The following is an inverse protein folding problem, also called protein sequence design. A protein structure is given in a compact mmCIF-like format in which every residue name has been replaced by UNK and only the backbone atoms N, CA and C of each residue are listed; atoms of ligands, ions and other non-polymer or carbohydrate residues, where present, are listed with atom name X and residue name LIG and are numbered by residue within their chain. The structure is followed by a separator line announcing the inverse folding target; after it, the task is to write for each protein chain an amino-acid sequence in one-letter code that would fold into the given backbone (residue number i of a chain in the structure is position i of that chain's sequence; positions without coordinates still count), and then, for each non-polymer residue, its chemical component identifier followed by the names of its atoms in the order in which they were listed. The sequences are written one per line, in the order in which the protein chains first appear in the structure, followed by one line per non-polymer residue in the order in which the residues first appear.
data_IF_537254047391
#
_entry.id   IF_537254047391
#
_cell.length_a   1.000
_cell.length_b   1.000
_cell.length_c   1.000
_cell.angle_alpha   90.00
_cell.angle_beta   90.00
_cell.angle_gamma   90.00
#
_symmetry.space_group_name_H-M   'P 1'
#
loop_
_entity.id
_entity.type
_entity.pdbx_description
1 polymer ?
#
# COMPACT_ATOMS: atom_id res chain seq x y z
N UNK A 1 -30.59 -8.85 -72.24
CA UNK A 1 -30.65 -9.43 -70.93
C UNK A 1 -29.59 -10.66 -70.65
N UNK A 2 -28.38 -10.41 -70.33
CA UNK A 2 -27.22 -10.70 -70.59
C UNK A 2 -27.15 -11.74 -68.84
N UNK A 3 -27.60 -13.19 -68.81
CA UNK A 3 -27.42 -13.96 -67.45
C UNK A 3 -25.90 -13.81 -66.93
N UNK A 4 -25.95 -13.97 -65.60
CA UNK A 4 -24.19 -13.77 -65.19
C UNK A 4 -24.05 -15.28 -65.44
N UNK A 5 -22.87 -15.08 -64.71
CA UNK A 5 -21.54 -16.30 -65.26
C UNK A 5 -21.93 -17.88 -63.99
N UNK A 6 -22.34 -18.84 -63.96
CA UNK A 6 -22.12 -19.74 -63.00
C UNK A 6 -21.55 -19.45 -62.31
N UNK A 7 -21.33 -19.24 -60.60
CA UNK A 7 -20.30 -19.37 -59.65
C UNK A 7 -19.85 -21.01 -59.59
N UNK A 8 -18.36 -20.83 -58.92
CA UNK A 8 -17.65 -22.07 -58.54
C UNK A 8 -18.28 -22.73 -57.92
N UNK A 9 -17.94 -24.15 -57.56
CA UNK A 9 -18.89 -25.07 -56.31
C UNK A 9 -18.23 -25.29 -55.39
N UNK A 10 -18.44 -24.71 -54.42
CA UNK A 10 -17.42 -24.92 -53.30
C UNK A 10 -16.44 -26.54 -53.74
N UNK A 11 -15.10 -25.93 -53.28
CA UNK A 11 -14.18 -26.61 -53.13
C UNK A 11 -14.23 -27.45 -51.96
N UNK A 12 -14.83 -29.08 -51.71
CA UNK A 12 -14.37 -29.64 -50.30
C UNK A 12 -13.62 -29.80 -50.14
N UNK A 13 -12.48 -28.99 -49.17
CA UNK A 13 -11.55 -28.86 -48.02
C UNK A 13 -11.27 -30.25 -48.30
N UNK A 14 -10.10 -31.08 -48.41
CA UNK A 14 -10.33 -32.43 -47.82
C UNK A 14 -9.61 -32.53 -46.51
N UNK A 15 -10.45 -33.01 -45.54
CA UNK A 15 -10.51 -32.80 -44.25
C UNK A 15 -8.83 -33.98 -43.90
N UNK A 16 -8.08 -33.05 -43.85
CA UNK A 16 -7.11 -33.33 -42.96
C UNK A 16 -7.28 -34.10 -41.80
N UNK A 17 -7.01 -35.58 -41.85
CA UNK A 17 -7.47 -36.24 -40.92
C UNK A 17 -6.29 -35.82 -39.35
N UNK A 18 -6.73 -35.22 -38.31
CA UNK A 18 -6.09 -34.83 -37.51
C UNK A 18 -5.19 -36.01 -36.47
N UNK A 19 -3.88 -35.58 -36.52
CA UNK A 19 -2.82 -36.59 -35.95
C UNK A 19 -3.39 -37.20 -35.09
N UNK A 20 -3.81 -38.85 -35.25
CA UNK A 20 -4.33 -39.74 -34.04
C UNK A 20 -3.40 -39.33 -32.64
N UNK A 21 -3.56 -38.70 -31.96
CA UNK A 21 -2.81 -38.72 -30.65
C UNK A 21 -3.23 -39.64 -29.67
N UNK A 22 -3.75 -40.61 -29.91
CA UNK A 22 -4.23 -41.78 -29.23
C UNK A 22 -2.78 -42.63 -29.02
N UNK A 23 -1.81 -41.89 -28.36
CA UNK A 23 -0.52 -42.46 -28.14
C UNK A 23 -0.78 -43.82 -27.24
N UNK A 24 0.14 -44.73 -27.67
CA UNK A 24 0.18 -45.89 -27.01
C UNK A 24 0.03 -45.90 -25.67
N UNK A 25 -0.87 -46.93 -24.92
CA UNK A 25 -1.47 -47.22 -23.63
C UNK A 25 0.62 -47.38 -22.73
N UNK A 26 0.84 -46.38 -22.26
CA UNK A 26 1.83 -46.38 -21.71
C UNK A 26 2.97 -45.58 -21.29
N UNK A 27 3.11 -44.71 -22.48
CA UNK A 27 4.20 -43.54 -22.01
C UNK A 27 3.61 -42.63 -21.82
N UNK A 28 3.39 -42.23 -20.30
CA UNK A 28 3.44 -40.78 -19.48
C UNK A 28 4.37 -40.21 -20.01
N UNK A 29 4.22 -38.60 -20.73
CA UNK A 29 4.83 -38.02 -21.04
C UNK A 29 5.79 -37.24 -20.04
N UNK A 30 7.03 -37.24 -19.59
CA UNK A 30 7.05 -37.21 -18.22
C UNK A 30 8.04 -35.64 -18.44
N UNK A 31 7.44 -34.42 -18.15
CA UNK A 31 8.53 -33.47 -18.60
C UNK A 31 9.88 -33.26 -17.61
N UNK A 32 10.78 -32.90 -19.26
CA UNK A 32 12.31 -32.74 -18.55
C UNK A 32 12.43 -31.97 -17.90
N UNK A 33 11.82 -31.00 -17.82
CA UNK A 33 11.83 -30.04 -16.28
C UNK A 33 11.53 -30.00 -15.27
N UNK A 34 12.11 -30.25 -14.41
CA UNK A 34 12.12 -31.04 -12.78
C UNK A 34 11.26 -29.39 -12.14
N UNK A 35 10.00 -30.40 -11.55
CA UNK A 35 9.07 -29.84 -11.02
C UNK A 35 9.97 -29.31 -9.49
N UNK A 36 10.58 -27.64 -9.17
CA UNK A 36 10.70 -27.09 -8.38
C UNK A 36 9.30 -26.99 -7.48
N UNK A 37 9.34 -27.60 -6.01
CA UNK A 37 8.39 -26.85 -5.09
C UNK A 37 8.30 -25.38 -4.94
N UNK A 38 7.53 -25.14 -5.58
CA UNK A 38 7.64 -23.28 -4.87
C UNK A 38 7.53 -22.87 -3.13
N UNK A 39 8.14 -22.26 -2.80
CA UNK A 39 8.44 -21.50 -1.38
C UNK A 39 8.54 -20.45 -1.53
N UNK A 40 8.32 -19.59 0.06
CA UNK A 40 7.71 -18.29 0.03
C UNK A 40 8.79 -17.66 -0.64
N UNK A 41 10.37 -18.21 -0.77
CA UNK A 41 11.24 -17.11 -1.59
C UNK A 41 10.48 -16.65 -2.72
N UNK A 42 10.62 -17.63 -3.48
CA UNK A 42 10.30 -17.43 -4.87
C UNK A 42 9.02 -16.15 -4.93
N UNK A 43 7.83 -16.65 -3.79
CA UNK A 43 6.79 -15.77 -4.00
C UNK A 43 7.42 -14.25 -3.64
N UNK A 44 8.12 -14.06 -3.00
CA UNK A 44 8.74 -12.58 -2.20
C UNK A 44 9.83 -11.72 -3.84
N UNK A 45 10.38 -12.73 -4.00
CA UNK A 45 10.98 -12.55 -5.12
C UNK A 45 10.67 -11.98 -6.39
N UNK A 46 9.57 -12.88 -6.73
CA UNK A 46 8.40 -11.76 -7.61
C UNK A 46 7.25 -11.26 -7.37
N UNK A 47 7.33 -10.62 -5.79
CA UNK A 47 6.64 -9.75 -5.56
C UNK A 47 7.76 -8.12 -5.37
N UNK A 48 8.86 -8.63 -5.04
CA UNK A 48 9.74 -7.61 -5.11
C UNK A 48 10.52 -7.33 -6.45
N UNK A 49 10.19 -8.29 -7.65
CA UNK A 49 10.61 -7.75 -9.08
C UNK A 49 9.36 -6.88 -9.97
N UNK A 50 7.64 -7.30 -9.23
CA UNK A 50 7.04 -6.35 -9.41
C UNK A 50 6.82 -4.93 -9.42
N UNK A 51 7.29 -5.15 -7.72
CA UNK A 51 8.02 -3.29 -7.86
C UNK A 51 8.58 -2.21 -8.29
N UNK A 52 9.77 -3.37 -8.23
CA UNK A 52 10.55 -2.68 -8.96
C UNK A 52 10.13 -2.29 -10.73
N UNK A 53 9.59 -3.40 -11.39
CA UNK A 53 9.16 -3.03 -13.09
C UNK A 53 8.04 -2.34 -13.47
N UNK A 54 6.73 -2.20 -12.30
CA UNK A 54 5.82 -1.62 -12.68
C UNK A 54 5.94 0.29 -12.21
N UNK A 55 6.06 0.68 -13.54
CA UNK A 55 6.31 1.91 -13.90
C UNK A 55 5.35 3.12 -12.66
N UNK A 56 4.04 2.74 -12.72
CA UNK A 56 2.79 3.01 -11.89
C UNK A 56 3.76 3.59 -10.38
N UNK A 57 3.91 2.29 -9.98
CA UNK A 57 4.77 1.77 -8.30
C UNK A 57 5.75 3.00 -8.31
N UNK A 58 6.94 2.72 -9.29
CA UNK A 58 7.93 3.99 -9.07
C UNK A 58 7.23 5.50 -9.45
N UNK A 59 6.64 5.99 -9.99
CA UNK A 59 6.03 6.94 -9.59
C UNK A 59 5.04 7.28 -8.57
N UNK A 60 4.31 6.49 -7.99
CA UNK A 60 3.93 7.33 -6.74
C UNK A 60 5.14 7.02 -5.32
N UNK A 61 5.84 5.85 -5.97
CA UNK A 61 7.16 6.10 -4.40
C UNK A 61 7.81 7.49 -4.92
N UNK A 62 7.96 7.98 -6.20
CA UNK A 62 9.01 9.51 -6.26
C UNK A 62 7.87 10.50 -5.83
N UNK A 63 6.73 10.48 -6.37
CA UNK A 63 5.52 11.25 -5.73
C UNK A 63 5.37 11.71 -4.19
N UNK A 64 5.84 10.49 -3.44
CA UNK A 64 5.90 10.40 -1.79
C UNK A 64 6.99 11.14 -1.73
N UNK A 65 7.88 10.60 -1.61
CA UNK A 65 9.30 10.82 -1.67
C UNK A 65 9.30 12.54 -1.95
N UNK A 66 9.08 13.08 -3.27
CA UNK A 66 9.07 14.40 -3.25
C UNK A 66 7.83 15.27 -2.85
N UNK A 67 6.60 14.79 -2.10
CA UNK A 67 5.84 15.43 -1.10
C UNK A 67 6.79 15.69 0.07
N UNK A 68 7.29 14.32 0.82
CA UNK A 68 7.80 14.28 2.19
C UNK A 68 9.08 15.09 2.21
N UNK A 69 10.06 15.00 1.34
CA UNK A 69 11.61 15.61 1.35
C UNK A 69 10.99 17.31 0.92
N UNK A 70 10.40 17.22 -0.42
CA UNK A 70 10.08 19.00 -0.70
C UNK A 70 9.08 19.59 0.33
N UNK A 71 8.07 19.28 0.73
CA UNK A 71 7.08 19.71 1.80
C UNK A 71 8.15 19.81 3.25
N UNK A 72 8.65 18.61 3.56
CA UNK A 72 9.60 18.77 4.90
C UNK A 72 10.80 19.87 5.27
N UNK A 73 11.31 19.84 3.57
CA UNK A 73 12.38 20.80 3.28
C UNK A 73 12.00 22.77 3.13
N UNK A 74 10.44 22.00 2.56
CA UNK A 74 10.35 23.93 2.24
C UNK A 74 9.61 24.11 3.88
N UNK A 75 8.90 23.52 4.62
CA UNK A 75 8.70 24.04 6.22
C UNK A 75 9.61 24.22 6.61
N UNK A 76 10.88 23.26 6.41
CA UNK A 76 11.86 23.80 7.31
C UNK A 76 12.90 25.23 6.77
N UNK A 77 12.72 24.93 5.71
CA UNK A 77 13.40 26.62 5.53
C UNK A 77 12.62 28.13 6.28
N UNK A 78 11.16 27.86 5.94
CA UNK A 78 10.13 28.81 6.38
C UNK A 78 10.63 28.96 8.13
N UNK A 79 11.07 27.96 8.49
CA UNK A 79 11.55 27.57 10.31
C UNK A 79 12.66 28.49 10.39
N UNK A 80 13.35 29.07 9.74
CA UNK A 80 14.86 28.83 9.91
C UNK A 80 15.20 30.30 10.87
N UNK A 81 14.20 31.20 11.62
CA UNK A 81 14.22 32.45 12.10
C UNK A 81 13.40 31.37 13.71
N UNK A 82 12.46 30.07 13.50
CA UNK A 82 12.18 29.37 14.79
C UNK A 82 13.22 29.08 15.59
N UNK A 83 13.20 28.63 16.57
CA UNK A 83 13.88 27.96 17.70
C UNK A 83 13.28 26.60 17.85
N UNK A 84 13.26 25.22 17.85
CA UNK A 84 13.14 24.13 18.12
C UNK A 84 13.18 23.26 19.26
N UNK A 85 13.35 24.27 20.34
CA UNK A 85 13.30 23.88 22.08
C UNK A 85 11.92 22.77 21.88
N UNK A 86 10.67 23.19 21.65
CA UNK A 86 9.64 22.88 21.95
C UNK A 86 9.59 21.52 20.75
N UNK A 87 9.96 21.09 20.01
CA UNK A 87 9.80 20.63 18.24
C UNK A 87 11.01 19.70 18.26
N UNK A 88 10.90 18.53 17.61
CA UNK A 88 11.98 18.22 16.93
C UNK A 88 12.31 18.37 15.28
N UNK A 89 13.65 18.15 15.41
CA UNK A 89 13.81 18.71 13.78
C UNK A 89 13.53 17.47 12.83
N UNK A 90 12.85 16.51 13.41
CA UNK A 90 11.81 15.18 12.05
C UNK A 90 10.47 16.17 12.29
N UNK A 91 10.18 17.23 12.71
CA UNK A 91 8.54 17.61 12.58
C UNK A 91 8.37 18.37 11.42
N UNK A 92 9.12 18.51 10.48
CA UNK A 92 8.85 19.45 9.32
C UNK A 92 8.51 18.21 8.14
N UNK A 93 9.02 16.89 8.54
CA UNK A 93 8.73 15.66 7.56
C UNK A 93 6.86 14.96 8.21
N UNK A 94 6.42 15.35 9.44
CA UNK A 94 4.92 15.52 9.51
C UNK A 94 3.88 16.56 8.39
N UNK A 95 4.20 17.06 8.12
CA UNK A 95 3.56 18.28 7.07
C UNK A 95 3.68 17.75 5.45
N UNK A 96 5.12 17.16 5.25
CA UNK A 96 4.87 16.19 4.15
C UNK A 96 4.56 15.01 4.02
N UNK A 97 4.10 14.42 4.98
CA UNK A 97 3.44 13.17 5.36
C UNK A 97 2.00 13.38 5.48
N UNK A 98 1.74 14.38 5.89
CA UNK A 98 -0.03 14.75 5.65
C UNK A 98 -0.57 14.19 3.97
N UNK A 99 0.34 14.82 3.42
CA UNK A 99 0.31 14.35 2.15
C UNK A 99 0.57 13.15 1.33
N UNK A 100 1.76 12.94 1.64
CA UNK A 100 2.61 11.81 1.18
C UNK A 100 2.03 10.24 1.57
N UNK A 101 1.01 9.89 2.79
CA UNK A 101 0.56 9.39 3.53
C UNK A 101 -0.78 8.40 1.99
N UNK A 102 -1.19 9.65 1.15
CA UNK A 102 -2.28 9.12 0.38
C UNK A 102 -1.67 8.10 -0.37
N UNK A 103 0.02 8.61 -0.91
CA UNK A 103 0.13 8.07 -1.93
C UNK A 103 0.80 6.29 -1.33
N UNK A 104 1.30 6.21 -0.25
CA UNK A 104 1.30 5.19 -0.06
C UNK A 104 -0.04 3.86 0.39
N UNK A 105 -1.24 5.08 0.56
CA UNK A 105 -2.85 4.15 1.03
C UNK A 105 -2.70 4.09 -0.15
N UNK A 106 -3.13 4.99 -1.66
CA UNK A 106 -3.53 4.23 -2.63
C UNK A 106 -2.31 3.39 -3.46
N UNK A 107 -0.99 3.18 -2.99
CA UNK A 107 -0.40 2.14 -3.55
C UNK A 107 -0.87 0.80 -3.23
N UNK A 108 -0.73 0.72 -1.84
CA UNK A 108 -1.31 -0.26 -1.19
C UNK A 108 -2.35 -1.22 -1.53
N UNK A 109 -3.50 -0.11 -1.84
CA UNK A 109 -4.87 -0.69 -2.95
C UNK A 109 -4.42 -0.98 -3.92
N UNK A 110 -3.69 -0.09 -4.89
CA UNK A 110 -3.45 -1.22 -6.21
C UNK A 110 -2.57 -1.78 -6.29
N UNK A 111 -1.43 -2.38 -5.23
CA UNK A 111 -0.60 -3.61 -5.64
C UNK A 111 -1.40 -4.96 -5.36
N UNK A 112 -2.77 -4.66 -4.89
CA UNK A 112 -3.85 -5.94 -5.00
C UNK A 112 -4.67 -6.08 -6.30
N UNK A 113 -5.85 -4.60 -5.76
CA UNK A 113 -6.69 -4.39 -6.83
C UNK A 113 -6.28 -4.42 -8.50
N UNK A 114 -5.32 -3.80 -8.63
CA UNK A 114 -4.81 -3.70 -9.90
C UNK A 114 -4.39 -5.48 -10.53
N UNK A 115 -4.68 -6.03 -10.14
CA UNK A 115 -4.53 -7.40 -10.81
C UNK A 115 -5.40 -8.60 -11.08
N UNK A 116 -6.83 -7.43 -10.38
CA UNK A 116 -7.94 -8.46 -10.11
C UNK A 116 -8.43 -7.68 -11.74
N UNK A 117 -8.59 -6.49 -11.80
CA UNK A 117 -8.80 -5.02 -12.91
C UNK A 117 -8.08 -6.22 -14.03
N UNK A 118 -6.73 -6.44 -14.01
CA UNK A 118 -6.26 -6.60 -15.78
C UNK A 118 -6.63 -8.79 -15.50
N UNK A 119 -6.84 -9.11 -14.14
CA UNK A 119 -6.96 -10.40 -14.35
C UNK A 119 -5.77 -11.10 -14.19
N UNK A 120 -4.55 -10.59 -14.31
CA UNK A 120 -3.48 -10.75 -13.80
C UNK A 120 -3.17 -12.10 -12.17
N UNK A 121 -4.39 -12.04 -11.21
CA UNK A 121 -4.62 -12.38 -10.42
C UNK A 121 -4.48 -14.08 -10.69
N UNK A 122 -5.00 -14.60 -12.09
CA UNK A 122 -5.25 -15.53 -12.47
C UNK A 122 -4.19 -16.73 -12.77
N UNK A 123 -3.53 -15.53 -13.29
CA UNK A 123 -1.57 -16.41 -13.58
C UNK A 123 -0.88 -16.67 -12.57
N UNK A 124 -0.88 -15.53 -11.76
CA UNK A 124 -0.23 -16.02 -10.40
C UNK A 124 -0.68 -16.89 -9.66
N UNK A 125 -2.05 -16.91 -9.72
CA UNK A 125 -2.68 -18.38 -8.65
C UNK A 125 -2.47 -20.17 -9.39
N UNK A 126 -2.12 -19.97 -10.83
CA UNK A 126 -1.79 -20.85 -11.44
C UNK A 126 -0.56 -21.44 -11.18
N UNK A 127 0.21 -20.01 -11.10
CA UNK A 127 2.24 -20.18 -11.17
C UNK A 127 2.31 -20.32 -9.56
N UNK A 128 1.35 -19.91 -8.48
CA UNK A 128 1.52 -20.59 -6.96
C UNK A 128 0.51 -20.81 -6.61
N UNK A 129 -0.12 -22.07 -6.78
CA UNK A 129 -1.75 -22.58 -5.82
C UNK A 129 -1.83 -21.95 -4.36
N UNK A 130 -0.76 -21.70 -3.77
CA UNK A 130 -0.62 -21.55 -2.07
C UNK A 130 -1.23 -19.93 -2.51
N UNK A 131 -2.72 -19.93 -2.48
CA UNK A 131 -2.50 -18.63 -2.53
C UNK A 131 -2.30 -17.27 -1.11
N UNK A 132 -2.22 -18.01 -0.21
CA UNK A 132 -2.06 -17.45 1.39
C UNK A 132 -0.53 -16.67 1.31
N UNK A 133 0.48 -17.83 0.91
CA UNK A 133 1.89 -17.69 0.48
C UNK A 133 2.08 -16.24 -0.45
N UNK A 134 1.00 -16.01 -1.54
CA UNK A 134 1.68 -15.35 -2.53
C UNK A 134 1.01 -13.73 -1.35
N UNK A 135 -0.02 -13.91 -1.12
CA UNK A 135 -0.63 -12.48 -0.15
C UNK A 135 0.05 -11.92 0.65
N UNK A 136 0.62 -13.40 1.90
CA UNK A 136 1.41 -12.91 2.54
C UNK A 136 2.81 -12.57 2.22
N UNK A 137 3.94 -12.87 0.81
CA UNK A 137 4.84 -12.55 0.65
C UNK A 137 4.40 -10.66 0.05
N UNK A 138 3.39 -10.47 -0.75
CA UNK A 138 2.75 -8.94 -1.08
C UNK A 138 3.08 -8.61 -0.02
N UNK A 139 2.32 -8.63 1.06
CA UNK A 139 2.16 -7.56 2.43
C UNK A 139 3.66 -7.47 2.70
N UNK A 140 4.37 -8.14 3.16
CA UNK A 140 5.84 -8.41 3.76
C UNK A 140 6.32 -7.25 2.53
N UNK A 141 6.78 -7.46 1.68
CA UNK A 141 7.57 -6.87 0.42
C UNK A 141 7.03 -5.46 0.40
N UNK A 142 5.58 -5.27 0.46
CA UNK A 142 4.95 -4.18 0.24
C UNK A 142 5.79 -3.04 1.46
N UNK A 143 5.29 -3.95 2.87
CA UNK A 143 5.32 -3.31 4.30
C UNK A 143 7.07 -2.84 4.24
N UNK A 144 7.88 -4.18 4.26
CA UNK A 144 9.08 -3.35 4.05
C UNK A 144 9.90 -2.46 2.82
N UNK A 145 9.06 -2.00 1.84
CA UNK A 145 9.25 -1.34 0.99
C UNK A 145 9.05 0.24 1.60
N UNK A 146 7.32 0.17 1.61
CA UNK A 146 6.85 1.35 2.38
C UNK A 146 7.60 1.83 3.79
N UNK A 147 7.77 0.82 4.81
CA UNK A 147 8.40 1.25 5.82
C UNK A 147 10.11 2.00 5.93
N UNK A 148 11.30 1.38 4.79
CA UNK A 148 12.21 1.98 4.51
C UNK A 148 12.25 3.14 3.83
N UNK A 149 11.24 3.24 2.87
CA UNK A 149 10.87 4.59 2.51
C UNK A 149 10.13 6.14 2.79
N UNK A 150 9.15 5.44 3.62
CA UNK A 150 9.03 6.60 4.63
C UNK A 150 9.94 6.80 6.33
N UNK A 151 10.46 5.39 6.87
CA UNK A 151 11.39 5.91 7.69
C UNK A 151 12.66 6.73 7.43
N UNK A 152 13.04 6.13 6.19
CA UNK A 152 14.52 7.22 5.46
C UNK A 152 14.24 8.50 5.41
N UNK A 153 13.09 8.76 4.70
CA UNK A 153 12.08 10.15 4.04
C UNK A 153 12.57 11.25 5.90
N UNK A 154 11.82 10.01 6.69
CA UNK A 154 11.46 11.45 8.22
C UNK A 154 12.86 11.35 8.50
N UNK A 155 14.11 10.18 8.63
CA UNK A 155 15.56 10.61 8.84
C UNK A 155 16.14 11.89 7.88
N UNK A 156 15.89 11.51 7.08
CA UNK A 156 16.35 12.72 5.73
C UNK A 156 16.23 14.30 5.85
N UNK A 157 14.82 13.98 6.53
CA UNK A 157 14.09 15.71 6.98
C UNK A 157 14.70 15.47 7.65
N UNK A 158 14.41 15.42 8.71
CA UNK A 158 15.34 15.58 10.07
C UNK A 158 16.70 15.80 10.08
N UNK A 159 17.80 15.10 9.07
CA UNK A 159 19.47 15.38 9.70
C UNK A 159 19.43 16.57 8.47
N UNK A 160 18.61 17.05 7.55
CA UNK A 160 18.72 17.89 6.61
C UNK A 160 18.09 20.11 7.65
N UNK A 161 17.22 19.16 7.97
CA UNK A 161 16.98 20.49 8.96
C UNK A 161 17.70 20.84 10.03
N UNK A 162 18.24 19.52 10.98
CA UNK A 162 19.71 19.92 11.93
C UNK A 162 20.48 20.53 11.60
N UNK A 163 20.73 20.75 9.99
CA UNK A 163 22.06 20.95 9.22
C UNK A 163 21.92 22.51 9.23
N UNK A 164 20.64 22.92 9.11
CA UNK A 164 19.75 24.48 8.73
C UNK A 164 19.76 25.04 10.01
N UNK A 165 19.58 24.76 11.16
CA UNK A 165 19.23 25.21 12.50
C UNK A 165 20.30 24.91 13.21
N UNK A 166 20.61 26.27 13.83
CA UNK A 166 21.58 26.27 15.16
C UNK A 166 20.90 26.49 16.20
N UNK A 167 20.57 25.83 16.56
CA UNK A 167 19.83 26.06 18.33
C UNK A 167 19.57 24.34 18.94
N UNK A 168 19.52 24.46 20.31
CA UNK A 168 18.83 23.20 21.18
C UNK A 168 17.61 22.56 20.25
N UNK A 169 17.23 21.30 20.33
CA UNK A 169 16.20 20.97 19.78
C UNK A 169 15.45 20.32 21.31
N UNK A 170 14.37 19.90 20.96
CA UNK A 170 13.36 19.39 22.30
C UNK A 170 13.90 18.39 22.62
N UNK A 171 14.54 17.90 23.93
CA UNK A 171 15.35 16.90 24.36
C UNK A 171 14.30 15.69 24.84
N UNK A 172 12.94 15.92 24.67
CA UNK A 172 12.38 14.69 25.19
C UNK A 172 11.78 13.57 24.01
N UNK A 173 12.13 13.72 23.00
CA UNK A 173 11.55 12.85 21.84
C UNK A 173 12.81 12.46 20.86
N UNK A 174 13.02 10.84 20.95
CA UNK A 174 14.12 10.67 20.66
C UNK A 174 13.61 10.19 19.23
N UNK A 175 14.58 11.21 18.27
CA UNK A 175 14.76 10.74 16.64
C UNK A 175 14.43 9.21 16.29
N UNK A 176 14.77 8.32 16.98
CA UNK A 176 14.87 6.81 16.60
C UNK A 176 13.25 6.86 17.02
N UNK A 177 12.88 7.15 18.22
CA UNK A 177 11.29 7.01 18.19
C UNK A 177 10.19 7.37 17.35
N UNK A 178 10.39 8.90 16.62
CA UNK A 178 9.73 9.31 15.77
C UNK A 178 9.84 8.65 14.57
N UNK A 179 10.99 8.45 13.85
CA UNK A 179 11.16 7.62 12.41
C UNK A 179 10.73 6.39 12.31
N UNK A 180 10.49 5.58 13.78
CA UNK A 180 10.36 4.21 13.64
C UNK A 180 8.58 4.34 13.90
N UNK A 181 8.04 4.88 14.54
CA UNK A 181 6.87 5.52 14.79
C UNK A 181 5.75 5.88 13.38
N UNK A 182 6.47 7.27 13.21
CA UNK A 182 6.16 7.48 11.90
C UNK A 182 5.97 6.56 10.67
N UNK A 183 7.20 6.15 10.52
CA UNK A 183 7.28 5.30 9.52
C UNK A 183 6.68 3.93 9.29
N UNK A 184 6.83 3.24 10.62
CA UNK A 184 5.43 2.39 10.77
C UNK A 184 4.04 2.55 10.58
N UNK A 185 3.95 3.51 11.22
CA UNK A 185 2.13 4.35 11.01
C UNK A 185 1.71 4.28 9.63
N UNK A 186 2.85 5.27 8.80
CA UNK A 186 2.42 5.49 7.17
C UNK A 186 2.54 4.05 6.56
N UNK A 187 3.47 2.78 7.27
CA UNK A 187 3.41 2.19 6.10
C UNK A 187 2.65 0.86 6.32
N UNK A 188 2.15 0.71 7.95
CA UNK A 188 0.79 -0.16 8.11
C UNK A 188 -0.70 0.49 7.62
N UNK A 189 -1.06 2.03 7.18
CA UNK A 189 -1.86 2.82 6.63
C UNK A 189 -2.05 1.83 4.78
N UNK A 190 -0.58 1.62 4.74
CA UNK A 190 -0.75 1.10 3.39
C UNK A 190 -0.89 -0.20 3.19
N UNK A 191 -0.42 -0.90 4.03
CA UNK A 191 -1.11 -2.60 4.39
C UNK A 191 -2.18 -2.67 4.08
N UNK A 192 -3.04 -1.53 4.73
CA UNK A 192 -4.35 -1.65 5.72
C UNK A 192 -5.29 -1.18 4.11
N UNK A 193 -4.46 -0.41 3.09
CA UNK A 193 -5.02 -0.35 1.96
C UNK A 193 -5.06 -1.54 1.07
N UNK A 194 -3.89 -2.38 1.35
CA UNK A 194 -3.67 -3.10 0.48
C UNK A 194 -4.41 -4.54 0.75
N UNK A 195 -4.72 -4.35 2.26
CA UNK A 195 -6.08 -5.61 2.80
C UNK A 195 -7.21 -5.31 2.16
N UNK A 196 -7.79 -3.73 2.26
CA UNK A 196 -9.14 -3.16 1.75
C UNK A 196 -9.41 -3.75 0.64
N UNK A 197 -7.71 -3.04 -0.73
CA UNK A 197 -8.08 -3.40 -1.82
C UNK A 197 -8.16 -5.12 -2.49
N UNK A 198 -7.98 -6.01 -1.34
CA UNK A 198 -8.07 -7.30 -1.74
C UNK A 198 -9.63 -7.92 -1.84
N UNK A 199 -9.97 -7.17 -0.47
CA UNK A 199 -11.55 -7.59 -0.43
C UNK A 199 -12.29 -6.59 -1.02
N UNK A 200 -12.12 -5.75 -1.76
CA UNK A 200 -13.20 -5.44 -2.63
C UNK A 200 -12.44 -5.45 -3.83
N UNK A 201 -11.57 -5.97 -4.64
CA UNK A 201 -11.26 -6.40 -5.66
C UNK A 201 -11.49 -5.47 -7.05
N UNK A 202 -11.72 -3.99 -7.11
CA UNK A 202 -12.13 -2.73 -7.21
C UNK A 202 -11.36 -2.02 -7.32
N UNK A 203 -10.32 -1.03 -7.77
CA UNK A 203 -9.65 0.18 -7.59
C UNK A 203 -10.12 1.40 -7.30
N UNK A 204 -10.75 1.69 -7.72
CA UNK A 204 -11.54 2.85 -7.53
C UNK A 204 -12.37 3.08 -6.63
N UNK A 205 -13.50 1.72 -5.84
CA UNK A 205 -13.90 1.04 -4.71
C UNK A 205 -13.15 1.47 -3.90
N UNK A 206 -12.13 1.09 -3.64
CA UNK A 206 -11.31 0.29 -2.52
C UNK A 206 -10.27 2.03 -2.19
N UNK A 207 -10.28 2.65 -3.10
CA UNK A 207 -9.54 4.08 -2.92
C UNK A 207 -10.38 4.74 -1.89
N UNK A 208 -11.63 5.31 -2.74
CA UNK A 208 -11.92 6.03 -2.21
C UNK A 208 -12.80 5.04 -0.43
N UNK A 209 -12.94 3.88 -0.62
CA UNK A 209 -13.51 3.23 0.78
C UNK A 209 -11.40 3.59 1.72
N UNK A 210 -11.01 3.74 1.54
CA UNK A 210 -9.21 3.78 2.01
C UNK A 210 -9.80 5.24 2.61
N UNK A 211 -9.69 6.19 1.26
CA UNK A 211 -9.61 7.56 1.63
C UNK A 211 -10.82 8.02 2.68
N UNK A 212 -12.03 7.42 2.67
CA UNK A 212 -13.25 7.63 3.52
C UNK A 212 -12.80 6.99 4.95
N UNK A 213 -11.65 5.84 5.01
CA UNK A 213 -11.40 5.62 6.61
C UNK A 213 -10.48 6.66 7.41
N UNK A 214 -10.02 6.89 6.09
CA UNK A 214 -8.74 8.00 6.74
C UNK A 214 -9.24 9.48 7.08
N UNK A 215 -10.35 9.97 5.97
CA UNK A 215 -10.62 11.36 6.25
C UNK A 215 -11.70 11.67 7.29
N UNK A 216 -12.91 10.62 6.80
CA UNK A 216 -13.98 10.70 8.10
C UNK A 216 -13.70 11.26 9.44
N UNK A 217 -12.96 10.25 9.68
CA UNK A 217 -12.20 10.51 11.02
C UNK A 217 -11.98 12.14 11.61
N UNK A 218 -11.20 12.05 10.50
CA UNK A 218 -10.83 13.63 10.76
C UNK A 218 -11.64 15.22 10.25
N UNK A 219 -12.72 14.58 9.31
CA UNK A 219 -14.00 15.87 9.19
C UNK A 219 -14.85 15.86 9.97
N UNK A 220 -15.24 14.62 10.50
CA UNK A 220 -16.83 14.47 11.28
C UNK A 220 -16.92 14.68 12.31
N UNK A 221 -15.84 15.31 13.46
CA UNK A 221 -15.21 14.66 14.66
C UNK A 221 -16.37 16.99 14.91
N UNK A 222 -15.40 17.62 13.85
CA UNK A 222 -15.97 19.01 13.99
C UNK A 222 -17.92 19.24 14.12
N UNK A 223 -18.53 18.45 13.02
CA UNK A 223 -19.68 18.28 13.50
C UNK A 223 -20.65 17.61 14.48
N UNK A 224 -19.79 16.41 15.01
CA UNK A 224 -20.07 16.28 16.47
C UNK A 224 -19.94 16.69 17.58
N UNK A 225 -18.84 17.35 17.35
CA UNK A 225 -18.57 18.55 18.85
C UNK A 225 -19.48 19.76 18.70
N UNK A 226 -20.26 19.91 17.99
CA UNK A 226 -21.09 20.67 17.95
C UNK A 226 -22.86 20.61 18.99
N UNK A 227 -23.11 19.08 19.19
CA UNK A 227 -23.67 19.01 20.32
C UNK A 227 -23.00 18.15 21.30
N UNK A 228 -23.73 18.44 22.49
CA UNK A 228 -23.23 17.99 23.44
C UNK A 228 -23.52 16.48 23.81
N UNK A 229 -24.37 15.69 23.05
CA UNK A 229 -24.92 14.71 22.87
C UNK A 229 -24.16 13.55 22.49
N UNK A 230 -23.39 14.34 21.32
CA UNK A 230 -21.98 13.32 20.52
C UNK A 230 -20.58 13.71 20.57
N UNK A 231 -20.26 15.11 21.39
CA UNK A 231 -19.39 15.76 21.94
C UNK A 231 -18.52 14.72 22.36
N UNK A 232 -18.42 13.71 23.43
CA UNK A 232 -17.36 13.11 23.62
C UNK A 232 -17.06 11.77 22.76
N UNK A 233 -17.99 10.97 21.56
CA UNK A 233 -17.85 10.83 20.54
C UNK A 233 -16.46 11.31 19.15
N UNK A 234 -17.06 12.87 19.17
CA UNK A 234 -16.24 13.90 18.41
C UNK A 234 -14.80 13.48 18.74
N UNK A 235 -14.57 13.93 20.52
CA UNK A 235 -13.84 13.50 21.06
C UNK A 235 -12.69 12.65 20.96
N UNK A 236 -13.12 11.57 20.95
CA UNK A 236 -12.42 10.15 20.62
C UNK A 236 -11.75 10.07 19.52
N UNK A 237 -12.85 10.57 17.95
CA UNK A 237 -12.59 10.22 16.67
C UNK A 237 -11.40 11.54 16.37
N UNK A 238 -11.21 12.93 16.93
CA UNK A 238 -10.40 13.40 16.89
C UNK A 238 -9.20 12.93 17.19
N UNK A 239 -9.16 12.19 18.68
CA UNK A 239 -7.90 12.16 19.13
C UNK A 239 -7.18 10.86 18.01
N UNK A 240 -8.18 9.62 17.79
CA UNK A 240 -7.20 8.96 16.72
C UNK A 240 -7.32 8.79 15.11
N UNK A 241 -8.24 10.10 14.91
CA UNK A 241 -7.61 10.10 13.77
C UNK A 241 -6.16 10.24 13.09
N UNK A 242 -6.12 9.93 11.39
CA UNK A 242 -4.92 9.83 10.72
C UNK A 242 -3.80 11.37 11.61
N UNK A 243 -4.45 12.40 10.92
CA UNK A 243 -3.75 13.65 11.05
C UNK A 243 -3.23 13.86 12.73
N UNK A 244 -4.06 13.46 13.60
CA UNK A 244 -3.69 14.10 15.10
C UNK A 244 -2.52 12.65 15.62
N UNK A 245 -2.57 11.85 14.84
CA UNK A 245 -2.11 10.08 15.02
C UNK A 245 -0.65 10.73 14.90
N UNK A 246 -0.25 10.80 13.44
CA UNK A 246 0.83 11.85 12.94
C UNK A 246 1.38 13.16 13.89
N UNK A 247 0.48 14.04 14.29
CA UNK A 247 0.90 15.15 14.78
C UNK A 247 1.39 14.43 16.63
N UNK A 248 0.90 13.74 17.26
CA UNK A 248 1.37 13.31 18.18
C UNK A 248 2.83 12.51 18.37
N UNK A 249 3.02 12.02 16.94
CA UNK A 249 4.35 10.79 16.37
C UNK A 249 5.25 12.33 16.51
N UNK A 250 5.27 13.34 16.21
CA UNK A 250 6.08 13.89 15.73
C UNK A 250 5.88 15.40 16.99
N UNK A 251 5.48 15.36 17.76
CA UNK A 251 5.40 15.99 19.73
C UNK A 251 4.79 17.14 18.93
N UNK A 252 3.88 17.24 18.25
CA UNK A 252 2.78 18.71 18.37
C UNK A 252 2.02 18.52 19.20
N UNK A 253 1.89 17.47 19.98
CA UNK A 253 0.91 17.49 21.17
C UNK A 253 1.65 16.83 22.40
N UNK A 254 2.25 17.75 23.43
CA UNK A 254 2.82 17.81 24.35
C UNK A 254 2.09 16.31 25.39
N UNK A 255 1.15 16.13 25.07
CA UNK A 255 0.44 15.07 25.96
C UNK A 255 0.81 13.88 25.64
N UNK A 256 0.94 12.96 24.71
CA UNK A 256 1.74 11.92 24.11
C UNK A 256 2.40 11.58 23.10
N UNK A 257 3.35 10.24 23.16
CA UNK A 257 4.36 9.82 22.10
C UNK A 257 3.37 9.41 20.77
N UNK A 258 1.97 9.58 20.56
CA UNK A 258 1.69 8.79 19.69
C UNK A 258 1.46 7.34 20.08
N UNK A 259 1.77 6.33 20.47
CA UNK A 259 1.59 5.04 21.16
C UNK A 259 0.76 4.70 21.18
N UNK A 260 -0.40 4.81 21.38
CA UNK A 260 -1.59 4.41 21.65
C UNK A 260 -2.21 4.17 20.12
N UNK A 261 -2.35 5.25 19.13
CA UNK A 261 -2.51 5.48 18.23
C UNK A 261 -1.77 4.64 16.82
N UNK A 262 -0.24 4.21 17.47
CA UNK A 262 0.12 3.18 16.34
C UNK A 262 -0.35 1.73 16.90
N UNK A 263 -0.77 1.51 18.00
CA UNK A 263 -1.16 0.31 18.49
C UNK A 263 -2.70 0.08 17.63
N UNK A 264 -3.17 1.07 18.00
CA UNK A 264 -4.91 0.46 17.32
C UNK A 264 -4.72 0.68 15.76
N UNK A 265 -3.85 1.50 15.07
CA UNK A 265 -3.30 1.17 13.63
C UNK A 265 -2.87 -0.27 13.18
N UNK A 266 -1.85 -0.99 14.53
CA UNK A 266 -1.75 -2.46 13.93
C UNK A 266 -2.98 -3.53 14.43
N UNK A 267 -3.92 -3.11 15.08
CA UNK A 267 -4.98 -3.84 15.94
C UNK A 267 -5.94 -3.51 14.51
N UNK A 268 -6.23 -2.81 14.19
CA UNK A 268 -6.96 -2.83 12.77
C UNK A 268 -6.45 -3.30 11.78
N UNK A 269 -5.47 -2.90 11.16
CA UNK A 269 -4.50 -3.80 10.00
C UNK A 269 -4.78 -5.27 10.39
N UNK A 270 -4.31 -5.47 10.86
CA UNK A 270 -4.19 -7.27 11.61
C UNK A 270 -5.57 -7.92 11.30
N UNK A 271 -6.85 -7.02 11.99
CA UNK A 271 -8.28 -8.04 11.93
C UNK A 271 -8.25 -7.28 10.27
N UNK A 272 -7.91 -6.50 9.63
CA UNK A 272 -7.83 -6.21 8.36
C UNK A 272 -7.73 -7.49 7.06
N UNK A 273 -6.30 -7.11 7.61
CA UNK A 273 -5.31 -8.39 6.55
C UNK A 273 -5.81 -10.15 7.38
N UNK A 274 -6.50 -10.51 8.56
CA UNK A 274 -6.79 -11.62 8.94
C UNK A 274 -8.39 -11.84 7.54
N UNK A 275 -9.22 -10.70 8.01
CA UNK A 275 -10.41 -10.68 7.03
C UNK A 275 -10.21 -10.88 5.67
N UNK A 276 -9.39 -10.18 5.12
CA UNK A 276 -8.44 -10.18 3.49
C UNK A 276 -8.16 -11.96 3.34
N UNK A 277 -7.34 -12.18 4.05
CA UNK A 277 -7.17 -13.97 4.31
C UNK A 277 -8.61 -14.88 3.95
N UNK A 278 -8.81 -14.87 5.25
CA UNK A 278 -10.25 -15.68 5.29
C UNK A 278 -11.67 -15.13 3.73
N UNK A 279 -11.57 -14.01 3.43
CA UNK A 279 -12.25 -14.13 1.84
C UNK A 279 -11.42 -14.24 0.53
N UNK A 280 -9.90 -14.35 0.68
CA UNK A 280 -9.12 -14.96 -0.20
C UNK A 280 -10.03 -16.64 -0.09
N UNK A 281 -9.73 -16.81 0.96
CA UNK A 281 -9.66 -18.58 0.62
C UNK A 281 -11.43 -18.91 0.06
N UNK A 282 -12.38 -18.08 0.79
CA UNK A 282 -13.43 -18.38 0.63
C UNK A 282 -14.47 -17.76 -0.58
N UNK A 283 -13.44 -17.21 -1.57
CA UNK A 283 -13.42 -16.99 -2.71
C UNK A 283 -13.15 -17.21 -3.96
N UNK A 284 -13.72 -17.73 -4.99
CA UNK A 284 -13.14 -18.13 -6.33
C UNK A 284 -12.76 -17.03 -7.09
N UNK A 285 -11.77 -17.26 -8.05
CA UNK A 285 -10.71 -16.08 -8.67
C UNK A 285 -11.59 -15.96 -9.96
#
# INVERSE_FOLDING_TARGET
MTTPPPQPAPQAYAQQSAPNWQGAPGTSYTSPIPVTRTHLGHALASEWTKIKSVRSTLWTLGIFLFLVLGGGLFVSAQTEDLTYQDLPFTFPAFIGLLLGQICLITLGVLVTSSEYGTGMIRTTFTASPQRYRVFAAKILVFFAVAFVISAGSILLVGLLTSSMHSGPEAADLSWGGTVLKGGLYVSLLGVLGLAVGSMLRHSAGAITAMLGIVLLPSILPVFLMISRSTRTLGEKMQEYNAINALAKIFGADDRSTGGSQVWLLVGVTAAAVVGAFALLERRDV
#
